data_IF_333498057114
#
_entry.id   IF_333498057114
#
_cell.length_a   1.000
_cell.length_b   1.000
_cell.length_c   1.000
_cell.angle_alpha   90.00
_cell.angle_beta   90.00
_cell.angle_gamma   90.00
#
_symmetry.space_group_name_H-M   'P 1'
#
loop_
_entity.id
_entity.type
_entity.pdbx_description
1 polymer ?
#
# COMPACT_ATOMS: atom_id res chain seq x y z
N UNK A 1 21.88 -31.33 -64.03
CA UNK A 1 20.59 -30.13 -63.94
C UNK A 1 19.86 -30.92 -62.42
N UNK A 2 20.27 -29.59 -61.36
CA UNK A 2 19.50 -29.59 -60.59
C UNK A 2 18.41 -30.52 -59.93
N UNK A 3 19.23 -30.72 -58.45
CA UNK A 3 18.13 -32.07 -57.69
C UNK A 3 17.37 -30.46 -56.95
N UNK A 4 16.12 -30.65 -56.60
CA UNK A 4 15.13 -29.87 -55.82
C UNK A 4 15.38 -29.42 -54.47
N UNK A 5 15.12 -27.96 -54.04
CA UNK A 5 14.47 -27.39 -53.14
C UNK A 5 13.55 -27.53 -52.07
N UNK A 6 13.79 -27.55 -51.10
CA UNK A 6 12.67 -27.67 -49.83
C UNK A 6 12.33 -28.88 -49.44
N UNK A 7 12.98 -29.06 -48.13
CA UNK A 7 12.42 -28.86 -46.71
C UNK A 7 13.31 -28.33 -45.51
N UNK A 8 13.08 -27.48 -44.79
CA UNK A 8 12.82 -27.35 -43.57
C UNK A 8 14.28 -27.20 -42.81
N UNK A 9 14.84 -26.10 -42.89
CA UNK A 9 14.63 -25.27 -41.72
C UNK A 9 15.56 -25.49 -40.20
N UNK A 10 16.38 -25.95 -40.06
CA UNK A 10 16.98 -25.38 -39.09
C UNK A 10 16.02 -24.79 -37.66
N UNK A 11 16.08 -26.64 -37.00
CA UNK A 11 15.56 -26.55 -35.23
C UNK A 11 16.87 -25.55 -34.72
N UNK A 12 16.51 -23.99 -34.67
CA UNK A 12 17.30 -23.43 -33.62
C UNK A 12 16.43 -23.45 -32.40
N UNK A 13 16.45 -25.03 -31.82
CA UNK A 13 16.38 -24.71 -29.84
C UNK A 13 16.70 -23.23 -29.38
N UNK A 14 15.53 -22.34 -29.76
CA UNK A 14 15.64 -20.82 -29.35
C UNK A 14 15.88 -21.49 -27.93
N UNK A 15 16.63 -21.39 -27.25
CA UNK A 15 17.08 -21.71 -25.60
C UNK A 15 16.77 -20.21 -25.23
N UNK A 16 15.63 -19.49 -24.88
CA UNK A 16 14.97 -18.78 -24.21
C UNK A 16 15.61 -18.88 -22.85
N UNK A 17 17.21 -18.85 -22.59
CA UNK A 17 17.66 -18.39 -21.73
C UNK A 17 16.87 -16.78 -21.03
N UNK A 18 15.90 -16.89 -20.18
CA UNK A 18 15.34 -16.00 -19.37
C UNK A 18 16.68 -15.07 -18.47
N UNK A 19 17.68 -14.32 -19.48
CA UNK A 19 18.33 -13.10 -18.52
C UNK A 19 17.31 -12.57 -18.17
N UNK A 20 18.36 -12.42 -16.83
CA UNK A 20 17.67 -11.52 -15.55
C UNK A 20 18.42 -10.34 -16.01
N UNK A 21 16.81 -8.80 -16.47
CA UNK A 21 17.80 -8.14 -16.51
C UNK A 21 18.04 -7.19 -15.02
N UNK A 22 18.89 -6.17 -15.22
CA UNK A 22 19.45 -5.52 -13.51
C UNK A 22 18.21 -4.00 -14.24
N UNK A 23 17.52 -3.35 -13.37
CA UNK A 23 16.69 -2.49 -13.31
C UNK A 23 17.11 -1.78 -12.48
N UNK A 24 17.22 -0.35 -13.26
CA UNK A 24 17.60 1.34 -12.46
C UNK A 24 16.79 1.83 -12.38
N UNK A 25 16.16 2.92 -11.17
CA UNK A 25 15.03 4.15 -11.58
C UNK A 25 16.36 5.14 -10.69
N UNK A 26 15.88 6.33 -11.33
CA UNK A 26 16.72 7.35 -10.42
C UNK A 26 15.30 8.33 -9.83
N UNK A 27 15.99 9.37 -9.20
CA UNK A 27 15.17 10.45 -8.84
C UNK A 27 14.59 11.17 -10.00
N UNK A 28 13.25 11.63 -9.69
CA UNK A 28 12.68 12.51 -10.60
C UNK A 28 13.92 14.06 -11.25
N UNK A 29 14.14 14.16 -12.47
CA UNK A 29 14.89 15.15 -12.77
C UNK A 29 17.00 14.99 -12.11
N UNK A 30 17.14 13.64 -11.53
CA UNK A 30 18.52 13.66 -11.18
C UNK A 30 19.08 12.28 -11.67
N UNK A 31 20.44 12.31 -11.51
CA UNK A 31 21.46 11.12 -11.98
C UNK A 31 21.10 10.21 -10.92
N UNK A 32 20.51 10.47 -9.63
CA UNK A 32 20.68 9.84 -8.34
C UNK A 32 19.72 8.95 -8.36
N UNK A 33 20.52 7.33 -7.90
CA UNK A 33 20.15 6.03 -8.09
C UNK A 33 19.06 5.72 -6.98
N UNK A 34 17.18 5.83 -7.22
CA UNK A 34 16.74 5.70 -6.33
C UNK A 34 15.96 4.09 -5.76
N UNK A 35 16.19 3.12 -7.14
CA UNK A 35 16.02 1.58 -6.97
C UNK A 35 16.95 1.09 -7.99
N UNK A 36 17.27 -0.78 -7.18
CA UNK A 36 17.87 -1.41 -8.44
C UNK A 36 17.23 -2.78 -7.62
N UNK A 37 17.35 -3.52 -9.02
CA UNK A 37 17.01 -5.13 -8.58
C UNK A 37 17.67 -5.82 -10.07
N UNK A 38 17.50 -7.24 -9.95
CA UNK A 38 17.10 -7.94 -11.17
C UNK A 38 15.55 -8.05 -11.55
N UNK A 39 15.05 -8.44 -12.62
CA UNK A 39 13.92 -8.49 -13.06
C UNK A 39 13.64 -9.94 -13.70
N UNK A 40 12.99 -10.91 -13.40
CA UNK A 40 12.59 -11.87 -14.53
C UNK A 40 11.22 -11.82 -14.83
N UNK A 41 11.42 -12.17 -16.24
CA UNK A 41 9.85 -12.32 -16.79
C UNK A 41 8.81 -10.26 -16.76
N UNK A 42 9.84 -9.39 -16.42
CA UNK A 42 9.21 -8.24 -16.11
C UNK A 42 8.55 -8.06 -14.87
N UNK A 43 9.10 -9.26 -13.52
CA UNK A 43 8.59 -8.96 -12.21
C UNK A 43 10.07 -9.08 -11.51
N UNK A 44 10.28 -8.23 -10.56
CA UNK A 44 11.24 -8.12 -9.44
C UNK A 44 11.60 -9.49 -8.67
N UNK A 45 12.92 -9.90 -9.21
CA UNK A 45 13.28 -10.89 -8.73
C UNK A 45 15.08 -10.78 -7.90
N UNK A 46 15.04 -11.55 -6.82
CA UNK A 46 16.66 -11.68 -6.11
C UNK A 46 16.32 -10.60 -4.96
N UNK A 47 17.34 -9.82 -4.72
CA UNK A 47 17.60 -9.21 -3.97
C UNK A 47 17.36 -7.57 -4.79
N UNK A 48 17.04 -6.84 -3.98
CA UNK A 48 16.51 -5.34 -4.35
C UNK A 48 16.70 -3.97 -3.38
N UNK A 49 17.28 -3.03 -3.80
CA UNK A 49 17.76 -2.22 -2.90
C UNK A 49 17.18 -0.80 -3.50
N UNK A 50 16.40 -0.01 -2.37
CA UNK A 50 16.56 1.46 -2.49
C UNK A 50 17.72 2.32 -1.79
N UNK A 51 17.28 3.66 -2.04
CA UNK A 51 18.64 4.61 -2.39
C UNK A 51 17.87 6.15 -1.57
N UNK A 52 18.46 6.64 -0.43
CA UNK A 52 18.15 7.80 -0.55
C UNK A 52 18.92 8.73 -1.67
N UNK A 53 18.21 10.08 -1.49
CA UNK A 53 18.66 11.14 -2.27
C UNK A 53 20.01 11.39 -1.89
N UNK A 54 20.68 11.36 -1.02
CA UNK A 54 22.14 11.30 -0.55
C UNK A 54 23.19 10.43 -1.30
N UNK A 55 21.97 9.23 -1.86
CA UNK A 55 22.82 8.07 -2.52
C UNK A 55 22.94 6.58 -1.23
N UNK A 56 23.06 6.60 0.32
CA UNK A 56 22.69 5.84 1.14
C UNK A 56 21.66 4.86 1.31
N UNK A 57 21.89 3.74 1.66
CA UNK A 57 21.15 2.58 1.62
C UNK A 57 19.82 3.03 2.10
N UNK A 58 18.54 2.73 1.78
CA UNK A 58 17.44 2.89 2.24
C UNK A 58 16.85 1.70 2.55
N UNK A 59 16.41 0.88 1.98
CA UNK A 59 15.97 -0.69 1.98
C UNK A 59 16.82 -1.15 1.15
N UNK A 60 16.64 -2.39 1.48
CA UNK A 60 17.12 -4.04 0.94
C UNK A 60 16.46 -4.94 1.42
N UNK A 61 16.07 -5.89 0.47
CA UNK A 61 15.52 -7.19 0.68
C UNK A 61 15.31 -8.12 -0.72
N UNK A 62 14.71 -9.09 -0.50
CA UNK A 62 14.39 -10.22 -1.24
C UNK A 62 12.78 -10.14 -2.08
N UNK A 63 12.92 -10.07 -3.28
CA UNK A 63 12.02 -10.28 -4.04
C UNK A 63 11.67 -11.73 -4.89
N UNK A 64 10.66 -12.52 -4.94
CA UNK A 64 10.34 -13.48 -5.71
C UNK A 64 9.40 -13.26 -6.77
N UNK A 65 9.42 -13.76 -7.86
CA UNK A 65 7.96 -13.67 -8.72
C UNK A 65 7.16 -12.12 -8.64
N UNK A 66 8.08 -11.06 -7.94
CA UNK A 66 7.27 -9.56 -7.49
C UNK A 66 7.48 -9.58 -6.27
N UNK A 67 6.76 -10.99 -5.43
CA UNK A 67 6.50 -10.75 -3.72
C UNK A 67 7.91 -10.07 -3.35
N UNK A 68 7.57 -9.30 -1.85
CA UNK A 68 8.85 -9.58 -1.05
C UNK A 68 9.01 -11.00 -0.40
N UNK A 69 9.76 -11.63 -0.35
CA UNK A 69 10.60 -12.75 0.60
C UNK A 69 11.26 -12.03 1.95
N UNK A 70 11.09 -13.17 2.85
CA UNK A 70 12.12 -12.98 3.83
C UNK A 70 12.40 -11.88 4.61
N UNK A 71 14.00 -12.19 4.57
CA UNK A 71 14.23 -10.66 5.98
C UNK A 71 14.68 -9.61 4.98
N UNK A 72 14.39 -8.52 5.19
CA UNK A 72 13.60 -6.68 4.63
C UNK A 72 14.90 -5.91 6.01
N UNK A 73 15.00 -5.31 5.73
CA UNK A 73 16.12 -3.88 6.48
C UNK A 73 15.80 -2.71 5.79
N UNK A 74 15.14 -1.94 6.84
CA UNK A 74 15.26 -0.29 6.99
C UNK A 74 16.43 -0.02 7.35
N UNK A 75 17.06 1.23 6.87
CA UNK A 75 18.03 1.94 7.24
C UNK A 75 17.49 3.66 7.53
N UNK A 76 18.41 4.17 8.50
CA UNK A 76 18.25 5.59 8.35
C UNK A 76 19.45 6.49 7.40
N UNK A 77 19.04 7.80 7.24
CA UNK A 77 19.77 8.23 6.58
C UNK A 77 21.19 8.89 6.93
N UNK A 78 21.66 8.33 8.13
CA UNK A 78 23.10 8.18 8.36
C UNK A 78 23.73 6.60 8.42
N UNK A 79 22.63 5.75 7.95
CA UNK A 79 23.47 4.31 7.52
C UNK A 79 22.99 3.33 8.74
N UNK A 80 22.54 3.81 10.10
CA UNK A 80 22.18 2.86 11.36
C UNK A 80 20.88 2.02 10.51
N UNK A 81 21.05 0.70 11.55
CA UNK A 81 19.53 0.15 11.06
C UNK A 81 17.99 0.93 11.61
N UNK A 82 17.24 0.98 10.85
CA UNK A 82 16.27 1.41 11.34
C UNK A 82 15.03 0.41 11.87
N UNK A 83 15.17 -0.97 11.28
CA UNK A 83 14.24 -1.60 11.16
C UNK A 83 14.45 -3.11 10.27
N UNK A 84 14.24 -3.96 11.22
CA UNK A 84 14.34 -5.42 10.26
C UNK A 84 13.01 -5.74 10.74
N UNK A 85 12.75 -7.41 9.49
CA UNK A 85 11.74 -8.43 9.76
C UNK A 85 11.53 -8.82 7.93
N UNK A 86 10.61 -9.14 8.68
CA UNK A 86 10.48 -10.56 7.16
C UNK A 86 8.70 -10.38 6.62
N UNK A 87 8.99 -10.78 5.42
CA UNK A 87 7.93 -11.00 4.44
C UNK A 87 7.64 -12.67 4.02
N UNK A 88 6.41 -13.06 4.02
CA UNK A 88 5.93 -14.40 3.87
C UNK A 88 5.94 -14.71 2.21
N UNK A 89 4.67 -13.74 2.05
CA UNK A 89 4.45 -13.83 0.48
C UNK A 89 3.32 -12.66 -0.26
N UNK A 90 2.94 -12.12 1.17
CA UNK A 90 1.71 -11.18 1.02
C UNK A 90 2.01 -9.86 0.14
N UNK A 91 3.17 -9.91 0.08
CA UNK A 91 3.77 -7.97 -0.04
C UNK A 91 3.77 -7.73 1.04
N UNK A 92 2.83 -7.87 1.87
CA UNK A 92 2.66 -7.49 3.71
C UNK A 92 3.43 -7.76 5.16
N UNK A 93 3.96 -6.62 5.99
CA UNK A 93 5.13 -7.08 6.56
C UNK A 93 4.38 -8.44 7.44
N UNK A 94 5.12 -9.31 7.67
CA UNK A 94 5.14 -10.25 8.73
C UNK A 94 4.61 -9.80 10.31
N UNK A 95 3.41 -9.79 10.55
CA UNK A 95 3.29 -9.69 12.22
C UNK A 95 3.95 -10.29 13.28
N UNK A 96 4.49 -9.77 14.52
CA UNK A 96 5.13 -10.10 14.74
C UNK A 96 6.63 -10.37 14.90
N UNK A 97 7.13 -9.93 13.31
CA UNK A 97 8.65 -10.54 13.05
C UNK A 97 9.90 -9.14 13.18
N UNK A 98 9.09 -8.09 13.21
CA UNK A 98 9.67 -6.77 13.36
C UNK A 98 9.85 -6.38 14.25
N UNK A 99 11.61 -5.44 14.35
CA UNK A 99 12.23 -4.67 15.42
C UNK A 99 12.22 -3.42 14.96
N UNK A 100 11.83 -2.38 15.48
CA UNK A 100 12.32 -0.92 14.55
C UNK A 100 13.28 -0.34 15.77
N UNK A 101 14.41 0.94 15.51
CA UNK A 101 15.58 0.83 16.44
C UNK A 101 15.19 2.70 16.19
N UNK A 102 15.98 3.20 17.15
CA UNK A 102 15.91 4.72 17.02
C UNK A 102 17.20 4.92 16.53
N UNK A 103 17.62 6.46 16.11
CA UNK A 103 18.87 6.86 15.22
C UNK A 103 19.88 6.82 16.21
N UNK A 104 19.87 6.23 16.90
CA UNK A 104 21.14 5.84 18.09
C UNK A 104 21.27 4.54 18.39
N UNK A 105 20.51 3.75 17.41
CA UNK A 105 20.73 2.34 17.38
C UNK A 105 19.51 1.93 18.29
N UNK A 106 18.88 2.11 19.23
CA UNK A 106 18.03 1.94 20.65
C UNK A 106 17.00 1.16 19.78
N UNK A 107 16.58 -0.25 20.10
CA UNK A 107 15.68 -0.91 19.75
C UNK A 107 14.16 -0.48 20.33
N UNK A 108 13.24 0.10 19.73
CA UNK A 108 12.00 0.47 20.21
C UNK A 108 10.98 -0.77 20.80
N UNK A 109 10.65 -0.91 22.21
CA UNK A 109 9.21 -1.80 22.13
C UNK A 109 8.73 -1.96 20.59
N UNK A 110 8.48 -2.42 20.29
CA UNK A 110 7.22 -2.43 19.09
C UNK A 110 5.97 -3.65 19.75
N UNK A 111 5.41 -2.85 20.79
CA UNK A 111 4.00 -3.85 21.60
C UNK A 111 2.64 -2.96 21.17
N UNK A 112 2.23 -2.34 19.89
CA UNK A 112 1.35 -1.09 19.56
C UNK A 112 0.07 -1.89 20.08
N UNK A 113 -0.59 -1.70 21.42
CA UNK A 113 -2.23 -1.95 21.57
C UNK A 113 -2.97 -1.68 20.46
N UNK A 114 -4.14 -2.35 20.42
CA UNK A 114 -5.65 -1.89 19.43
C UNK A 114 -5.86 -0.66 20.00
N UNK A 115 -6.22 0.06 18.58
CA UNK A 115 -6.56 1.02 19.02
C UNK A 115 -7.57 1.17 19.94
N UNK A 116 -8.77 2.36 20.57
CA UNK A 116 -9.43 2.12 21.47
C UNK A 116 -10.55 2.70 20.38
N UNK A 117 -11.82 2.84 20.98
CA UNK A 117 -13.04 3.72 19.92
C UNK A 117 -12.75 4.75 19.89
N UNK A 118 -12.30 5.66 20.14
CA UNK A 118 -12.14 6.97 20.29
C UNK A 118 -11.17 7.50 19.16
N UNK A 119 -10.49 6.49 19.10
CA UNK A 119 -9.47 6.97 18.82
C UNK A 119 -9.70 6.68 16.93
N UNK A 120 -10.43 5.38 16.78
CA UNK A 120 -11.24 5.20 15.37
C UNK A 120 -11.99 6.07 15.12
N UNK A 121 -13.11 6.57 16.01
CA UNK A 121 -13.98 7.46 15.76
C UNK A 121 -13.39 9.09 15.65
N UNK A 122 -12.35 9.58 16.13
CA UNK A 122 -11.73 10.75 15.77
C UNK A 122 -11.00 10.17 14.38
N UNK A 123 -10.51 9.49 14.14
CA UNK A 123 -9.74 9.13 12.84
C UNK A 123 -11.54 9.34 11.77
N UNK A 124 -12.25 8.69 11.74
CA UNK A 124 -13.53 8.77 10.93
C UNK A 124 -13.81 10.14 10.77
N UNK A 125 -14.05 11.06 12.00
CA UNK A 125 -14.36 12.58 12.33
C UNK A 125 -13.30 12.99 11.21
N UNK A 126 -12.21 13.01 11.67
CA UNK A 126 -10.99 13.78 10.48
C UNK A 126 -11.23 13.51 9.15
N UNK A 127 -11.71 12.52 8.60
CA UNK A 127 -12.00 12.00 7.31
C UNK A 127 -13.72 12.50 6.77
N UNK A 128 -14.61 12.47 7.60
CA UNK A 128 -15.53 13.51 7.17
C UNK A 128 -15.43 14.96 7.07
N UNK A 129 -14.98 15.86 8.05
CA UNK A 129 -14.61 17.24 8.31
C UNK A 129 -13.75 17.14 7.05
N UNK A 130 -12.92 16.61 6.08
CA UNK A 130 -11.73 16.67 5.79
C UNK A 130 -10.68 17.31 6.14
N UNK A 131 -10.71 17.44 7.72
CA UNK A 131 -9.53 17.79 8.28
C UNK A 131 -8.44 18.24 8.11
N UNK A 132 -7.68 19.33 7.93
CA UNK A 132 -6.52 19.58 7.78
C UNK A 132 -5.56 18.72 9.19
N UNK A 133 -4.12 18.41 8.90
CA UNK A 133 -2.93 18.20 10.08
C UNK A 133 -3.23 19.12 10.65
N UNK A 134 -2.98 18.79 12.57
CA UNK A 134 -2.58 20.24 13.37
C UNK A 134 -1.58 20.76 12.89
N UNK A 135 -0.64 19.52 13.01
CA UNK A 135 1.11 19.88 12.86
C UNK A 135 1.38 19.02 11.43
N UNK A 136 1.10 19.86 10.40
CA UNK A 136 1.92 19.53 9.15
C UNK A 136 3.14 18.92 9.27
N UNK A 137 3.24 17.96 8.75
CA UNK A 137 5.18 17.23 8.15
C UNK A 137 5.04 16.71 6.75
N UNK A 138 6.25 16.37 6.03
CA UNK A 138 6.80 15.17 5.22
C UNK A 138 6.32 14.22 6.22
N UNK A 139 4.51 13.49 5.24
CA UNK A 139 4.30 12.89 5.98
C UNK A 139 2.43 12.86 5.66
N UNK A 140 2.17 14.01 6.50
CA UNK A 140 1.31 14.39 7.10
C UNK A 140 0.42 15.68 6.51
N UNK A 141 -0.70 15.41 6.18
CA UNK A 141 -1.30 16.68 5.52
C UNK A 141 -2.90 17.01 5.98
N UNK A 142 -3.67 15.62 6.41
CA UNK A 142 -4.91 15.78 7.20
C UNK A 142 -4.68 15.03 8.26
N UNK A 143 -5.78 15.60 9.20
CA UNK A 143 -5.74 14.74 10.57
C UNK A 143 -5.80 13.54 10.93
N UNK A 144 -6.28 12.75 10.11
CA UNK A 144 -6.87 11.33 10.04
C UNK A 144 -5.33 10.58 9.50
N UNK A 145 -3.93 11.09 8.99
CA UNK A 145 -3.12 10.96 8.98
C UNK A 145 -2.31 10.56 10.42
N UNK A 146 -2.49 11.74 11.44
CA UNK A 146 -1.80 12.32 12.30
C UNK A 146 -2.59 10.66 13.28
N UNK A 147 -3.54 10.66 13.41
CA UNK A 147 -4.47 9.60 13.65
C UNK A 147 -4.07 8.46 13.43
N UNK A 148 -3.63 8.24 12.50
CA UNK A 148 -3.17 6.58 11.76
C UNK A 148 -1.64 6.24 12.24
N UNK A 149 -0.45 7.53 12.31
CA UNK A 149 0.49 6.99 12.64
C UNK A 149 0.87 7.32 14.20
N UNK A 150 -0.37 8.05 15.22
CA UNK A 150 -0.72 7.45 16.19
C UNK A 150 -1.15 6.23 17.05
N UNK A 151 -1.59 5.64 16.20
CA UNK A 151 -2.48 4.82 16.37
C UNK A 151 -1.44 3.36 16.06
N UNK A 152 -0.63 3.45 15.26
CA UNK A 152 0.33 2.71 14.36
C UNK A 152 1.63 3.01 15.54
N UNK A 153 1.43 3.69 16.56
CA UNK A 153 2.72 3.99 17.21
C UNK A 153 4.16 4.06 16.25
N UNK A 154 3.66 4.79 15.41
CA UNK A 154 4.58 6.26 14.50
C UNK A 154 5.18 6.71 15.74
N UNK A 155 6.43 7.56 15.96
CA UNK A 155 7.10 8.26 16.05
C UNK A 155 7.59 9.63 15.44
N UNK A 156 6.39 10.58 15.47
CA UNK A 156 6.75 11.89 14.36
C UNK A 156 8.15 12.19 15.05
N UNK A 157 9.17 12.49 13.84
CA UNK A 157 10.07 13.36 13.97
C UNK A 157 11.46 12.21 14.37
N UNK A 158 11.16 11.10 15.09
CA UNK A 158 12.04 10.04 14.94
C UNK A 158 11.98 8.69 13.97
N UNK A 159 10.53 8.69 13.80
CA UNK A 159 11.11 7.04 12.56
C UNK A 159 10.68 7.92 10.93
N UNK A 160 11.21 7.17 10.64
CA UNK A 160 11.49 7.28 8.83
C UNK A 160 10.15 7.44 8.03
N UNK A 161 10.00 7.72 6.98
CA UNK A 161 8.68 7.60 6.50
C UNK A 161 8.43 5.72 6.36
N UNK A 162 9.73 4.83 5.88
CA UNK A 162 9.37 3.72 5.69
C UNK A 162 9.37 2.66 6.78
N UNK A 163 9.72 2.91 8.06
CA UNK A 163 9.40 2.57 9.69
C UNK A 163 8.25 3.16 9.83
N UNK A 164 7.26 4.20 9.52
CA UNK A 164 6.24 4.49 10.42
C UNK A 164 5.32 3.70 9.08
N UNK A 165 5.79 3.56 7.90
CA UNK A 165 4.79 2.68 6.88
C UNK A 165 4.70 1.66 7.18
N UNK A 166 5.56 1.03 7.99
CA UNK A 166 5.49 -0.59 8.10
C UNK A 166 4.77 -0.74 9.76
N UNK A 167 4.90 -0.04 10.41
CA UNK A 167 3.95 0.26 11.81
C UNK A 167 2.65 0.45 11.36
N UNK A 168 2.36 1.47 10.16
CA UNK A 168 0.85 1.27 10.14
C UNK A 168 0.61 0.39 9.29
N UNK A 169 1.36 -0.64 8.38
CA UNK A 169 0.78 -1.98 7.67
C UNK A 169 0.52 -3.18 8.31
N UNK A 170 1.35 -3.02 9.13
CA UNK A 170 1.57 -4.02 10.57
C UNK A 170 0.02 -3.30 11.46
N UNK A 171 -0.39 -2.43 12.01
CA UNK A 171 -1.73 -2.12 12.71
C UNK A 171 -3.01 -2.50 11.65
N UNK A 172 -2.75 -2.07 10.37
CA UNK A 172 -3.53 -2.25 9.42
C UNK A 172 -3.97 -3.67 9.13
N UNK A 173 -3.12 -4.63 8.84
CA UNK A 173 -3.11 -5.70 9.17
C UNK A 173 -3.91 -6.70 10.28
N UNK A 174 -3.94 -5.52 11.66
CA UNK A 174 -4.61 -6.20 12.74
C UNK A 174 -6.21 -5.79 12.37
N UNK A 175 -6.51 -4.68 12.28
CA UNK A 175 -7.63 -4.20 12.46
C UNK A 175 -8.61 -3.58 11.09
N UNK A 176 -7.52 -3.48 9.92
CA UNK A 176 -8.70 -3.42 8.80
C UNK A 176 -9.96 -3.82 8.25
N UNK A 177 -10.59 -5.32 8.57
CA UNK A 177 -11.87 -5.79 9.22
C UNK A 177 -12.65 -5.33 10.17
N UNK A 178 -12.27 -4.39 10.99
CA UNK A 178 -12.72 -4.27 12.35
C UNK A 178 -12.61 -2.50 12.82
N UNK A 179 -11.89 -1.79 11.59
CA UNK A 179 -12.04 -0.31 11.72
C UNK A 179 -13.64 0.03 11.12
N UNK A 180 -14.11 0.21 12.00
CA UNK A 180 -15.60 1.08 12.35
C UNK A 180 -15.68 2.58 12.47
N UNK A 181 -16.76 2.98 11.14
CA UNK A 181 -16.77 4.44 11.56
C UNK A 181 -18.02 4.47 12.05
N UNK A 182 -18.49 5.12 12.84
CA UNK A 182 -19.79 5.45 13.39
C UNK A 182 -20.71 6.65 12.86
N UNK A 183 -21.96 6.78 13.51
CA UNK A 183 -22.75 7.62 12.46
C UNK A 183 -22.69 9.17 13.10
N UNK A 184 -22.07 10.53 12.70
CA UNK A 184 -22.19 11.66 12.26
C UNK A 184 -23.78 12.25 11.96
N UNK A 185 -24.07 13.41 12.78
CA UNK A 185 -25.21 13.88 12.74
C UNK A 185 -26.43 13.89 11.63
N UNK A 186 -26.23 13.97 10.07
CA UNK A 186 -26.89 14.10 8.88
C UNK A 186 -26.76 13.00 8.16
N UNK A 187 -25.95 12.02 8.43
CA UNK A 187 -26.37 10.69 7.34
C UNK A 187 -26.89 9.39 8.00
N UNK A 188 -27.72 8.64 7.18
CA UNK A 188 -28.57 7.72 7.59
C UNK A 188 -27.71 6.28 7.46
N UNK A 189 -28.07 5.60 8.48
CA UNK A 189 -27.57 4.62 8.89
C UNK A 189 -26.78 3.48 8.65
N UNK A 190 -25.98 2.15 9.41
CA UNK A 190 -25.19 1.14 9.58
C UNK A 190 -23.91 2.18 9.85
N UNK A 191 -23.02 1.17 10.44
CA UNK A 191 -21.63 0.93 10.67
C UNK A 191 -20.74 0.52 9.47
N UNK A 192 -20.14 1.45 9.22
CA UNK A 192 -19.39 1.41 7.89
C UNK A 192 -17.63 1.00 7.82
N UNK A 193 -17.33 -0.13 7.77
CA UNK A 193 -16.09 -0.46 7.50
C UNK A 193 -15.25 1.41 7.27
N UNK A 194 -14.16 1.91 7.35
CA UNK A 194 -13.78 3.04 7.23
C UNK A 194 -13.35 3.23 5.63
N UNK A 195 -13.02 2.12 5.11
CA UNK A 195 -12.08 2.38 3.73
C UNK A 195 -13.55 2.81 2.53
N UNK A 196 -15.16 2.06 3.12
CA UNK A 196 -16.42 2.83 2.45
C UNK A 196 -16.89 3.81 2.74
N UNK A 197 -16.55 4.01 4.05
CA UNK A 197 -16.80 5.13 4.99
C UNK A 197 -16.18 6.51 4.47
N UNK A 198 -15.12 6.51 3.91
CA UNK A 198 -14.28 7.58 3.06
C UNK A 198 -14.93 7.59 1.78
N UNK A 199 -15.30 6.86 1.09
CA UNK A 199 -15.82 6.46 -0.23
C UNK A 199 -17.54 7.50 -0.31
N UNK A 200 -18.17 7.07 0.79
CA UNK A 200 -19.20 7.53 0.75
C UNK A 200 -19.67 8.87 1.24
N UNK A 201 -18.60 9.19 2.05
CA UNK A 201 -18.42 10.61 2.61
C UNK A 201 -18.15 11.67 1.28
N UNK A 202 -17.54 11.22 0.38
CA UNK A 202 -16.78 11.64 -0.71
C UNK A 202 -14.99 12.32 -0.59
N UNK A 203 -14.77 11.62 0.71
CA UNK A 203 -13.58 11.56 0.53
C UNK A 203 -12.23 10.86 0.22
N UNK A 204 -12.01 10.92 -0.74
CA UNK A 204 -11.17 9.48 -1.86
C UNK A 204 -9.88 10.09 -1.69
N UNK A 205 -9.43 11.17 -1.16
CA UNK A 205 -7.99 10.93 -0.40
C UNK A 205 -7.57 9.71 0.06
N UNK A 206 -8.12 9.55 1.17
CA UNK A 206 -7.69 8.53 2.37
C UNK A 206 -7.65 7.00 0.86
N UNK A 207 -8.10 6.48 0.31
CA UNK A 207 -8.41 5.23 -0.49
C UNK A 207 -7.19 5.60 -1.23
N UNK A 208 -6.92 6.75 -2.01
CA UNK A 208 -5.44 7.25 -3.13
C UNK A 208 -3.82 7.40 -1.65
N UNK A 209 -4.64 7.58 -0.87
CA UNK A 209 -2.59 7.68 0.22
C UNK A 209 -2.90 6.31 0.86
N UNK A 210 -3.69 5.55 1.27
CA UNK A 210 -3.82 4.03 1.75
C UNK A 210 -3.13 3.17 0.51
N UNK A 211 -3.11 3.22 -0.42
CA UNK A 211 -2.40 2.48 -1.50
C UNK A 211 -1.33 3.18 -1.82
N UNK A 212 -1.26 4.18 -2.05
CA UNK A 212 0.03 5.35 -2.64
C UNK A 212 0.86 5.30 -1.71
N UNK A 213 1.11 5.50 -0.87
CA UNK A 213 1.98 6.11 0.07
C UNK A 213 1.77 5.04 1.47
N UNK A 214 1.16 4.49 1.65
CA UNK A 214 0.99 2.88 2.96
C UNK A 214 1.28 2.20 2.37
N UNK A 215 0.89 1.66 1.15
CA UNK A 215 0.85 0.25 0.67
C UNK A 215 -0.42 -0.70 1.93
N UNK A 216 -1.32 -0.49 1.52
CA UNK A 216 -2.05 -0.95 2.68
C UNK A 216 -2.58 -2.10 2.01
N UNK A 217 -3.36 -2.85 2.75
CA UNK A 217 -3.49 -4.44 2.24
C UNK A 217 -5.21 -4.26 2.13
N UNK A 218 -5.60 -3.63 0.46
CA UNK A 218 -7.03 -3.42 0.28
C UNK A 218 -7.98 -4.97 0.24
N UNK A 219 -6.96 -6.05 0.32
CA UNK A 219 -7.95 -7.50 0.14
C UNK A 219 -8.35 -7.77 1.47
N UNK A 220 -9.39 -7.29 1.43
CA UNK A 220 -10.09 -7.94 2.47
C UNK A 220 -11.96 -8.22 2.30
N UNK A 221 -12.63 -8.68 2.68
CA UNK A 221 -13.67 -8.96 2.72
C UNK A 221 -14.83 -7.84 4.11
N UNK A 222 -15.38 -7.16 4.11
CA UNK A 222 -16.47 -6.73 5.23
C UNK A 222 -17.08 -7.54 5.64
N UNK A 223 -17.33 -7.99 6.86
CA UNK A 223 -17.87 -9.05 7.19
C UNK A 223 -19.33 -8.87 7.29
N UNK A 224 -19.91 -7.18 7.48
CA UNK A 224 -21.09 -7.01 7.93
C UNK A 224 -21.98 -7.42 6.31
N UNK A 225 -21.01 -7.25 5.21
CA UNK A 225 -21.59 -7.07 3.71
C UNK A 225 -21.17 -8.31 2.82
N UNK A 226 -20.24 -9.28 2.84
CA UNK A 226 -19.59 -9.77 2.23
C UNK A 226 -19.13 -9.49 0.94
N UNK A 227 -18.62 -7.91 1.12
CA UNK A 227 -17.92 -7.24 0.16
C UNK A 227 -16.75 -6.61 0.35
N UNK A 228 -15.81 -6.62 -0.87
CA UNK A 228 -14.61 -5.90 -0.52
C UNK A 228 -15.01 -4.69 -1.02
N UNK A 229 -14.20 -3.71 -0.95
CA UNK A 229 -13.86 -1.91 -1.37
C UNK A 229 -14.32 -1.96 -2.94
N UNK A 230 -13.82 -3.07 -3.66
CA UNK A 230 -14.14 -2.93 -5.14
C UNK A 230 -15.37 -3.63 -5.23
N UNK A 231 -16.05 -4.64 -4.65
CA UNK A 231 -17.33 -4.71 -4.62
C UNK A 231 -18.06 -3.54 -4.49
N UNK A 232 -17.92 -2.87 -3.45
CA UNK A 232 -18.40 -1.68 -2.57
C UNK A 232 -18.90 -0.21 -3.65
N UNK A 233 -17.42 -0.23 -4.54
CA UNK A 233 -17.59 0.88 -5.50
C UNK A 233 -18.22 0.66 -6.78
N UNK A 234 -18.46 -0.69 -6.84
CA UNK A 234 -19.17 -1.15 -8.41
C UNK A 234 -20.38 -0.89 -8.16
N UNK A 235 -21.17 -1.41 -7.31
CA UNK A 235 -22.39 -1.11 -6.27
C UNK A 235 -22.34 0.48 -6.75
N UNK A 236 -22.14 1.12 -6.23
CA UNK A 236 -22.22 2.89 -6.18
C UNK A 236 -22.08 3.36 -7.19
N UNK A 237 -21.21 2.81 -7.75
CA UNK A 237 -21.28 3.76 -9.24
C UNK A 237 -21.87 3.45 -10.35
N UNK A 238 -22.47 1.73 -10.24
CA UNK A 238 -24.10 1.61 -10.87
C UNK A 238 -25.24 2.21 -10.65
N UNK A 239 -25.54 2.68 -9.09
CA UNK A 239 -26.71 2.89 -8.59
C UNK A 239 -26.62 4.64 -9.24
N UNK A 240 -25.22 5.44 -9.30
CA UNK A 240 -25.39 6.52 -9.67
C UNK A 240 -25.99 6.78 -10.39
N UNK A 241 -25.23 5.94 -11.64
CA UNK A 241 -25.37 5.99 -13.20
C UNK A 241 -27.12 5.37 -13.39
N UNK A 242 -27.57 5.25 -12.96
CA UNK A 242 -28.83 4.25 -12.91
C UNK A 242 -30.03 5.05 -12.47
N UNK A 243 -29.65 5.15 -11.53
CA UNK A 243 -31.20 5.86 -10.28
C UNK A 243 -30.87 7.05 -10.10
N UNK A 244 -32.27 8.17 -10.49
CA UNK A 244 -32.20 9.52 -10.16
C UNK A 244 -31.85 9.78 -8.77
N UNK A 245 -31.35 11.22 -8.67
CA UNK A 245 -31.01 11.66 -9.66
C UNK A 245 -29.65 10.93 -10.34
N UNK A 246 -29.31 10.97 -11.53
CA UNK A 246 -28.34 10.33 -12.36
C UNK A 246 -26.94 11.26 -12.32
N UNK A 247 -25.74 10.87 -11.47
CA UNK A 247 -24.84 11.36 -11.62
C UNK A 247 -23.62 10.39 -11.99
N UNK A 248 -23.54 11.12 -13.34
CA UNK A 248 -22.24 10.42 -14.17
C UNK A 248 -20.83 11.40 -13.85
N UNK A 249 -20.66 12.35 -13.12
CA UNK A 249 -19.43 13.12 -12.36
C UNK A 249 -18.69 12.19 -11.03
N UNK A 250 -20.60 11.63 -10.41
CA UNK A 250 -19.91 10.78 -9.36
C UNK A 250 -19.41 9.20 -9.66
N UNK A 251 -20.09 8.74 -10.93
CA UNK A 251 -19.93 7.95 -11.35
C UNK A 251 -18.70 7.67 -11.84
N UNK A 252 -17.76 8.53 -12.48
CA UNK A 252 -16.39 8.69 -13.00
C UNK A 252 -15.70 9.34 -11.82
N UNK A 253 -15.91 9.25 -10.46
CA UNK A 253 -15.02 9.23 -9.92
C UNK A 253 -15.13 8.38 -9.38
N UNK A 254 -15.87 7.00 -9.09
CA UNK A 254 -15.65 6.11 -8.37
C UNK A 254 -15.05 4.81 -9.39
N UNK A 255 -15.03 5.23 -10.83
CA UNK A 255 -14.05 4.30 -11.29
C UNK A 255 -12.73 4.63 -11.51
N UNK A 256 -12.92 6.52 -11.18
CA UNK A 256 -11.09 6.55 -11.21
C UNK A 256 -10.55 5.45 -9.81
N UNK A 257 -10.97 5.48 -8.78
CA UNK A 257 -11.22 4.94 -7.09
C UNK A 257 -11.00 3.03 -7.85
N UNK A 258 -11.64 3.06 -8.26
CA UNK A 258 -11.64 1.45 -8.74
C UNK A 258 -10.42 1.21 -9.71
N UNK A 259 -10.27 1.60 -10.49
CA UNK A 259 -9.08 1.40 -10.90
C UNK A 259 -7.69 1.85 -10.58
N UNK A 260 -7.73 2.54 -9.70
CA UNK A 260 -6.70 2.83 -8.78
C UNK A 260 -6.34 2.09 -7.53
N UNK A 261 -7.06 1.08 -7.03
CA UNK A 261 -7.27 0.16 -6.45
C UNK A 261 -7.10 -0.47 -7.52
N UNK A 262 -7.63 -0.83 -8.14
CA UNK A 262 -7.39 -2.52 -8.67
C UNK A 262 -5.26 -2.46 -9.33
N UNK A 263 -5.05 -1.70 -10.02
CA UNK A 263 -3.70 -1.34 -10.41
C UNK A 263 -2.86 -1.08 -8.79
N UNK A 264 -3.72 -1.43 -7.93
CA UNK A 264 -2.93 -1.31 -6.57
C UNK A 264 -2.69 -2.80 -6.26
N UNK A 265 -3.64 -4.02 -6.43
CA UNK A 265 -3.38 -4.92 -6.58
C UNK A 265 -5.15 -5.70 -5.43
N UNK A 266 -5.59 -4.62 -5.53
CA UNK A 266 -7.26 -5.10 -5.07
C UNK A 266 -7.84 -5.76 -5.59
N UNK A 267 -8.70 -6.69 -5.09
CA UNK A 267 -9.85 -7.97 -5.81
C UNK A 267 -11.10 -7.87 -5.09
N UNK A 268 -11.69 -8.60 -5.83
CA UNK A 268 -12.58 -8.80 -5.63
C UNK A 268 -13.34 -9.46 -4.62
N UNK A 269 -14.22 -9.93 -4.18
CA UNK A 269 -14.95 -10.90 -2.95
C UNK A 269 -14.18 -12.28 -3.69
N UNK A 270 -15.02 -12.08 -5.17
CA UNK A 270 -14.87 -13.62 -5.86
C UNK A 270 -13.14 -14.21 -5.88
N UNK A 271 -12.06 -13.01 -6.42
CA UNK A 271 -11.10 -13.43 -6.15
C UNK A 271 -10.17 -13.72 -5.24
N UNK A 272 -10.10 -13.49 -3.92
CA UNK A 272 -10.17 -13.43 -2.43
C UNK A 272 -10.33 -15.21 -2.02
#
# INVERSE_FOLDING_TARGET
>A
MKPNLILVFLFLILNFQTNAQIEKKYYSNTTTLKETGNLKKGLKEGIWETFYENGKLETVGNYTDGEKKGEWKVYFDNGQLAGVGNYTSTNFPTPGTWKFYTKEGIEQTFNCSNPTKEQLAGTCHAIYEKQMALNPNPGVSYGYQESIWEMSCAITGQDIIESAKLKIQLMWNRIRTSFRCYKYPNYISSERNITKFSLDTGFTTFLTEAVKRYDLDMNFIDPTDNKTILDFIQERESYVRNSPPIDNEKADEYNRIYKLLRNNGAKHASEL
#
